data_IF_991487551193
#
_entry.id   IF_991487551193
#
_cell.length_a   1.000
_cell.length_b   1.000
_cell.length_c   1.000
_cell.angle_alpha   90.00
_cell.angle_beta   90.00
_cell.angle_gamma   90.00
#
_symmetry.space_group_name_H-M   'P 1'
#
loop_
_entity.id
_entity.type
_entity.pdbx_description
1 polymer ?
#
# COMPACT_ATOMS: atom_id res chain seq x y z
N UNK A 1 -6.81 14.94 16.54
CA UNK A 1 -6.13 13.35 15.58
C UNK A 1 -6.33 13.11 14.72
N UNK A 2 -5.22 13.39 13.34
CA UNK A 2 -5.59 13.23 11.42
C UNK A 2 -4.50 12.18 10.96
N UNK A 3 -5.14 11.58 10.12
CA UNK A 3 -4.24 10.79 9.50
C UNK A 3 -4.17 11.30 8.04
N UNK A 4 -2.97 10.90 7.22
CA UNK A 4 -3.51 10.63 5.95
C UNK A 4 -3.72 8.98 5.09
N UNK A 5 -4.34 9.52 4.29
CA UNK A 5 -5.14 8.10 2.94
C UNK A 5 -4.84 8.09 1.33
N UNK A 6 -3.66 7.25 1.19
CA UNK A 6 -3.07 7.61 -0.20
C UNK A 6 -3.68 6.21 -0.63
N UNK A 7 -4.77 6.59 -2.00
CA UNK A 7 -5.84 5.60 -2.50
C UNK A 7 -5.07 5.00 -3.69
N UNK A 8 -4.52 3.69 -3.55
CA UNK A 8 -3.60 3.52 -4.73
C UNK A 8 -4.93 2.28 -5.66
N UNK A 9 -5.54 2.99 -6.95
CA UNK A 9 -6.98 2.33 -7.20
C UNK A 9 -6.69 1.34 -8.01
N UNK A 10 -5.12 0.78 -8.59
CA UNK A 10 -4.73 0.01 -9.35
C UNK A 10 -4.58 -1.42 -8.46
N UNK A 11 -4.91 -2.54 -9.82
CA UNK A 11 -4.69 -3.87 -9.34
C UNK A 11 -4.21 -5.09 -10.50
N UNK A 12 -3.57 -5.83 -10.41
CA UNK A 12 -2.99 -6.59 -11.92
C UNK A 12 -4.14 -7.58 -11.59
N UNK A 13 -5.21 -7.74 -11.29
CA UNK A 13 -6.28 -8.79 -11.80
C UNK A 13 -7.30 -8.36 -10.60
N UNK A 14 -8.91 -8.28 -10.91
CA UNK A 14 -9.88 -8.15 -10.57
C UNK A 14 -10.47 -9.29 -9.43
N UNK A 15 -10.73 -9.22 -8.60
CA UNK A 15 -11.01 -10.05 -7.52
C UNK A 15 -12.81 -10.61 -7.86
N UNK A 16 -13.55 -11.67 -7.85
CA UNK A 16 -14.85 -11.95 -7.98
C UNK A 16 -15.57 -11.02 -6.65
N UNK A 17 -15.53 -10.49 -5.91
CA UNK A 17 -16.09 -10.05 -4.90
C UNK A 17 -15.85 -8.79 -4.56
N UNK A 18 -14.99 -7.93 -4.74
CA UNK A 18 -14.07 -6.84 -4.99
C UNK A 18 -15.56 -5.65 -5.45
N UNK A 19 -15.71 -4.95 -4.74
CA UNK A 19 -16.31 -3.71 -4.83
C UNK A 19 -16.08 -2.42 -4.71
N UNK A 20 -14.69 -2.21 -4.53
CA UNK A 20 -14.02 -1.35 -4.60
C UNK A 20 -13.83 -0.52 -5.73
N UNK A 21 -13.61 0.79 -5.85
CA UNK A 21 -12.96 1.34 -7.48
C UNK A 21 -11.34 1.19 -7.41
N UNK A 22 -11.80 0.45 -8.78
CA UNK A 22 -10.39 -0.33 -8.75
C UNK A 22 -10.13 -0.21 -10.48
N UNK A 23 -8.87 0.22 -10.88
CA UNK A 23 -8.38 -0.35 -12.25
C UNK A 23 -7.34 -1.04 -12.64
N UNK A 24 -7.69 -2.01 -13.75
CA UNK A 24 -6.37 -2.82 -14.20
C UNK A 24 -5.52 -2.18 -15.29
N UNK A 25 -5.81 -1.06 -15.77
CA UNK A 25 -4.61 -0.74 -16.78
C UNK A 25 -3.68 0.41 -15.73
N UNK A 26 -2.32 -0.72 -16.14
CA UNK A 26 -1.48 -0.16 -15.32
C UNK A 26 -0.48 1.21 -15.74
N UNK A 27 -0.86 1.26 -16.86
CA UNK A 27 -0.34 2.77 -17.77
C UNK A 27 -0.02 3.85 -17.25
N UNK A 28 -1.20 4.25 -16.15
CA UNK A 28 -2.09 5.50 -15.26
C UNK A 28 -0.91 5.41 -13.91
N UNK A 29 -0.43 4.14 -13.60
CA UNK A 29 -0.21 4.19 -12.45
C UNK A 29 1.07 5.20 -11.89
N UNK A 30 2.06 5.60 -12.87
CA UNK A 30 3.10 6.15 -12.70
C UNK A 30 2.27 8.37 -12.59
N UNK A 31 1.30 8.17 -13.27
CA UNK A 31 1.15 9.71 -13.77
C UNK A 31 0.33 10.02 -12.86
N UNK A 32 -0.62 9.31 -11.61
CA UNK A 32 -1.18 8.81 -10.80
C UNK A 32 -0.64 9.17 -9.29
N UNK A 33 0.26 8.66 -9.69
CA UNK A 33 1.40 8.86 -7.90
C UNK A 33 2.12 10.43 -8.08
N UNK A 34 2.61 10.65 -9.44
CA UNK A 34 2.78 12.15 -9.11
C UNK A 34 1.96 13.31 -9.47
N UNK A 35 0.19 12.65 -9.73
CA UNK A 35 -1.23 13.55 -9.45
C UNK A 35 -0.99 13.61 -7.54
N UNK A 36 -0.25 12.46 -6.84
CA UNK A 36 -0.78 12.14 -5.64
C UNK A 36 0.22 13.27 -5.19
N UNK A 37 1.33 13.88 -5.23
CA UNK A 37 2.46 14.56 -5.11
C UNK A 37 1.75 15.98 -5.72
N UNK A 38 1.08 16.34 -6.21
CA UNK A 38 0.44 17.80 -6.41
C UNK A 38 -0.98 17.52 -5.52
N UNK A 39 -1.79 17.38 -5.62
CA UNK A 39 -2.36 17.02 -4.35
C UNK A 39 -2.20 17.27 -2.85
N UNK A 40 -1.42 16.12 -2.30
CA UNK A 40 0.12 16.75 -0.99
C UNK A 40 0.07 18.54 -0.80
N UNK A 41 0.41 18.59 -2.27
CA UNK A 41 0.91 20.22 -2.38
C UNK A 41 -0.63 21.38 -2.27
N UNK A 42 -1.75 20.89 -3.11
CA UNK A 42 -2.94 21.41 -3.30
C UNK A 42 -3.56 21.50 -1.63
N UNK A 43 -3.49 20.37 -1.46
CA UNK A 43 -4.11 20.20 0.34
C UNK A 43 -3.40 20.68 1.50
N UNK A 44 -2.21 20.92 1.31
CA UNK A 44 -1.44 21.32 2.60
C UNK A 44 -2.11 21.98 3.51
N UNK A 45 -3.04 23.04 3.71
CA UNK A 45 -3.81 23.91 4.07
C UNK A 45 -5.14 23.15 4.47
N UNK A 46 -5.44 21.86 4.06
CA UNK A 46 -6.58 21.28 4.59
C UNK A 46 -6.96 20.97 6.22
N UNK A 47 -5.86 20.75 6.25
CA UNK A 47 -5.93 20.41 7.94
C UNK A 47 -5.49 21.57 8.92
N UNK A 48 -6.27 22.21 9.73
CA UNK A 48 -6.07 23.12 10.55
C UNK A 48 -5.12 22.80 11.74
N UNK A 49 -4.82 21.82 12.14
CA UNK A 49 -4.13 21.08 12.82
C UNK A 49 -3.03 20.12 11.87
N UNK A 50 -2.00 20.51 11.45
CA UNK A 50 -1.32 20.01 10.72
C UNK A 50 -0.31 18.59 11.50
N UNK A 51 -0.68 18.37 12.54
CA UNK A 51 0.04 16.67 13.08
C UNK A 51 -0.67 15.59 12.51
N UNK A 52 0.02 14.77 12.04
CA UNK A 52 -0.30 13.83 11.48
C UNK A 52 0.36 12.38 12.30
N UNK A 53 -0.84 11.45 12.96
CA UNK A 53 -0.73 10.56 13.71
C UNK A 53 -0.33 9.01 13.19
N UNK A 54 -1.16 9.52 11.91
CA UNK A 54 -1.05 7.87 11.15
C UNK A 54 -0.96 7.82 9.56
N UNK A 55 -0.07 7.11 8.75
CA UNK A 55 -0.21 7.28 7.18
C UNK A 55 -0.45 6.00 6.91
N UNK A 56 -1.48 5.86 5.80
CA UNK A 56 -2.03 4.55 5.41
C UNK A 56 -1.86 4.34 3.33
N UNK A 57 -1.31 3.77 3.13
CA UNK A 57 -1.39 3.38 1.53
C UNK A 57 -2.90 2.00 1.15
N UNK A 58 -3.95 2.09 0.93
CA UNK A 58 -4.55 1.49 0.59
C UNK A 58 -5.50 1.39 -0.89
N UNK A 59 -6.59 1.14 -0.76
CA UNK A 59 -7.31 0.99 -2.19
C UNK A 59 -7.87 -0.81 -2.80
N UNK A 60 -6.68 -0.34 -4.07
CA UNK A 60 -7.07 -1.21 -5.00
C UNK A 60 -5.20 -2.38 -4.31
N UNK A 61 -4.16 -1.95 -4.91
CA UNK A 61 -3.31 -2.85 -4.71
C UNK A 61 -1.69 -2.09 -4.51
N UNK A 62 -1.25 -1.15 -2.97
CA UNK A 62 -0.32 -0.46 -2.24
C UNK A 62 0.95 -1.36 -3.32
N UNK A 63 1.33 -2.12 -2.70
CA UNK A 63 1.81 -3.13 -3.22
C UNK A 63 2.64 -3.44 -4.51
N UNK A 64 2.05 -2.45 -5.58
CA UNK A 64 2.24 -2.06 -7.15
C UNK A 64 3.39 -1.27 -6.99
N UNK A 65 3.19 -0.25 -6.27
CA UNK A 65 4.64 0.39 -6.00
C UNK A 65 5.72 -0.15 -4.93
N UNK A 66 6.70 0.66 -5.52
CA UNK A 66 7.74 -0.05 -5.56
C UNK A 66 8.65 0.73 -4.01
N UNK A 67 8.84 0.22 -2.57
CA UNK A 67 9.26 0.54 -1.44
C UNK A 67 10.00 2.43 -1.81
N UNK A 68 10.63 2.78 -2.81
CA UNK A 68 11.14 3.65 -2.78
C UNK A 68 10.31 4.59 -3.07
N UNK A 69 9.23 4.23 -4.22
CA UNK A 69 8.09 4.93 -3.82
C UNK A 69 7.33 5.15 -2.86
N UNK A 70 6.71 4.58 -2.24
CA UNK A 70 6.11 4.45 -1.21
C UNK A 70 6.91 5.42 -0.03
N UNK A 71 8.14 5.53 0.17
CA UNK A 71 8.76 6.48 0.71
C UNK A 71 9.18 7.82 0.23
N UNK A 72 9.01 8.16 -0.77
CA UNK A 72 9.11 9.05 -1.59
C UNK A 72 7.81 10.30 -1.56
N UNK A 73 6.21 9.41 -1.06
CA UNK A 73 5.38 9.71 -0.90
C UNK A 73 5.19 10.38 0.64
N UNK A 74 5.79 9.78 1.28
CA UNK A 74 5.50 9.80 3.13
C UNK A 74 6.71 11.03 3.19
N UNK A 75 7.89 11.00 2.63
CA UNK A 75 8.81 12.31 2.76
C UNK A 75 8.34 13.46 2.30
N UNK A 76 7.67 13.38 1.07
CA UNK A 76 7.07 14.59 0.69
C UNK A 76 5.67 15.13 1.70
N UNK A 77 4.91 13.94 2.14
CA UNK A 77 4.41 14.19 3.02
C UNK A 77 4.81 15.18 4.53
N UNK A 78 5.69 14.67 4.83
CA UNK A 78 6.48 14.93 5.56
C UNK A 78 6.92 16.39 5.58
N UNK A 79 7.35 17.17 4.47
CA UNK A 79 7.91 18.27 4.50
C UNK A 79 6.70 19.40 4.54
N UNK A 80 5.55 18.90 4.42
CA UNK A 80 4.11 19.60 4.57
C UNK A 80 3.34 19.20 5.57
N UNK A 81 3.37 18.46 6.51
CA UNK A 81 2.79 17.87 7.86
C UNK A 81 3.91 17.96 8.91
N UNK A 82 3.25 18.14 9.98
CA UNK A 82 4.06 17.56 11.56
C UNK A 82 3.51 16.06 11.33
N UNK A 83 4.45 15.15 10.95
CA UNK A 83 4.38 13.68 11.17
C UNK A 83 5.77 13.45 11.80
N UNK A 84 5.73 14.38 12.90
CA UNK A 84 7.32 14.08 13.66
C UNK A 84 6.53 12.77 14.87
N UNK A 85 5.51 12.58 15.14
CA UNK A 85 4.87 11.82 16.08
C UNK A 85 3.92 10.47 15.06
N UNK A 86 4.23 10.23 14.16
CA UNK A 86 3.62 9.41 13.33
C UNK A 86 3.83 7.79 13.84
N UNK A 87 2.91 6.99 14.32
CA UNK A 87 3.24 5.88 15.22
C UNK A 87 2.86 5.07 14.45
N UNK A 88 1.97 4.86 13.16
CA UNK A 88 1.74 3.66 12.19
C UNK A 88 1.87 4.47 10.67
N UNK A 89 2.74 3.45 10.18
CA UNK A 89 2.68 3.41 8.59
C UNK A 89 2.28 2.04 7.63
N UNK A 90 0.78 2.27 7.44
CA UNK A 90 0.47 1.24 7.15
C UNK A 90 0.75 1.02 5.70
N UNK A 91 1.46 -0.32 4.70
CA UNK A 91 0.60 -0.23 3.43
C UNK A 91 0.31 -2.25 3.22
N UNK A 92 -1.12 -1.73 2.34
CA UNK A 92 -1.84 -2.98 2.36
C UNK A 92 -1.18 -3.62 0.65
N UNK A 93 -0.48 -5.16 1.59
CA UNK A 93 0.24 -5.79 -0.33
C UNK A 93 -0.58 -7.24 -0.57
N UNK A 94 -0.70 -7.12 -1.70
CA UNK A 94 -1.10 -8.90 -2.04
C UNK A 94 0.14 -9.72 -2.08
N UNK A 95 -0.32 -11.17 -1.56
CA UNK A 95 0.72 -12.14 -1.03
C UNK A 95 1.78 -12.25 -2.45
N UNK A 96 1.35 -12.36 -3.16
CA UNK A 96 2.31 -12.77 -4.97
C UNK A 96 3.06 -11.08 -5.13
N UNK A 97 2.76 -10.19 -4.76
CA UNK A 97 3.46 -8.93 -4.70
C UNK A 97 4.71 -8.99 -3.66
N UNK A 98 4.94 -9.69 -2.69
CA UNK A 98 5.66 -9.89 -1.62
C UNK A 98 7.18 -10.74 -1.90
N UNK A 99 7.88 -9.84 -2.68
CA UNK A 99 9.42 -10.86 -3.23
C UNK A 99 10.38 -10.67 -1.48
N UNK A 100 11.17 -11.40 -1.81
CA UNK A 100 12.64 -11.37 -0.39
C UNK A 100 12.83 -9.47 -0.88
N UNK A 101 13.62 -9.46 -2.23
CA UNK A 101 13.93 -8.16 -2.53
C UNK A 101 12.94 -6.79 -2.03
N UNK A 102 11.78 -6.96 -2.54
CA UNK A 102 10.26 -6.20 -1.82
C UNK A 102 10.56 -5.98 -0.59
N UNK A 103 10.27 -7.04 0.48
CA UNK A 103 10.09 -7.26 1.28
C UNK A 103 11.63 -6.52 2.32
N UNK A 104 12.76 -6.52 1.99
CA UNK A 104 14.28 -5.81 2.19
C UNK A 104 13.94 -4.49 1.51
N UNK A 105 13.44 -4.47 0.59
CA UNK A 105 13.70 -2.69 0.27
C UNK A 105 12.45 -1.87 1.32
N UNK A 106 11.68 -2.50 1.73
CA UNK A 106 10.15 -2.02 2.59
C UNK A 106 11.15 -2.25 4.14
N UNK A 107 11.42 -2.78 4.51
CA UNK A 107 12.45 -3.32 6.15
C UNK A 107 13.31 -1.96 6.05
N UNK A 108 13.51 -1.39 4.77
CA UNK A 108 14.36 0.50 4.82
C UNK A 108 13.69 1.28 4.99
N UNK A 109 12.51 1.34 4.88
CA UNK A 109 11.76 2.67 5.05
C UNK A 109 10.87 3.02 6.06
N UNK A 110 10.62 3.62 6.01
CA UNK A 110 9.38 4.15 7.32
C UNK A 110 7.77 3.70 7.57
N UNK A 111 7.73 2.70 6.42
CA UNK A 111 6.57 1.92 6.83
C UNK A 111 6.92 0.30 7.64
N UNK A 112 6.10 1.08 8.89
CA UNK A 112 6.64 -0.59 10.17
C UNK A 112 4.69 -1.26 10.04
N UNK A 113 3.94 -0.89 9.60
CA UNK A 113 2.91 -2.16 9.32
C UNK A 113 2.26 -2.77 7.91
N UNK A 114 2.55 -3.84 7.69
CA UNK A 114 2.04 -4.96 6.54
C UNK A 114 0.40 -5.56 6.69
N UNK A 115 -0.15 -4.42 5.95
CA UNK A 115 -2.13 -5.43 5.39
C UNK A 115 -1.57 -6.42 4.54
N UNK A 116 -1.55 -7.93 4.82
CA UNK A 116 -1.09 -8.75 3.90
C UNK A 116 -2.88 -9.27 3.52
N UNK A 117 -3.44 -9.29 2.13
CA UNK A 117 -4.37 -9.54 1.53
C UNK A 117 -4.79 -11.35 0.97
N UNK A 118 -4.36 -12.50 2.11
CA UNK A 118 -4.38 -13.33 1.94
C UNK A 118 -5.86 -13.86 1.85
N UNK A 119 -6.95 -13.34 2.52
CA UNK A 119 -8.22 -14.11 2.23
C UNK A 119 -8.77 -15.50 2.29
N UNK A 120 -7.64 -16.45 2.52
CA UNK A 120 -7.84 -17.70 2.29
C UNK A 120 -6.42 -18.73 2.57
N UNK A 121 -6.49 -19.76 2.91
CA UNK A 121 -5.51 -20.95 3.30
C UNK A 121 -6.17 -22.05 2.36
N UNK A 122 -7.18 -21.93 1.80
CA UNK A 122 -7.76 -22.79 0.55
C UNK A 122 -7.40 -22.34 -0.56
N UNK A 123 -6.87 -23.49 -1.43
CA UNK A 123 -6.77 -22.77 -3.18
C UNK A 123 -7.62 -23.13 -3.10
N UNK A 124 -8.79 -23.86 -3.57
CA UNK A 124 -10.41 -23.42 -4.20
C UNK A 124 -11.02 -22.51 -3.45
N UNK A 125 -10.81 -21.80 -2.72
CA UNK A 125 -11.57 -20.44 -2.56
C UNK A 125 -10.89 -19.34 -3.04
N UNK A 126 -9.26 -19.62 -3.10
CA UNK A 126 -8.87 -18.61 -3.43
C UNK A 126 -9.22 -18.58 -4.76
N UNK A 127 -9.19 -19.63 -5.83
CA UNK A 127 -9.81 -19.70 -7.11
C UNK A 127 -10.52 -19.17 -7.54
N UNK A 128 -12.19 -19.61 -6.65
CA UNK A 128 -13.38 -18.66 -6.74
C UNK A 128 -13.24 -17.47 -6.92
N UNK A 129 -12.77 -17.08 -5.71
CA UNK A 129 -12.35 -15.41 -5.19
C UNK A 129 -11.21 -14.92 -6.51
N UNK A 130 -11.16 -15.62 -8.07
CA UNK A 130 -10.05 -14.82 -8.83
C UNK A 130 -9.03 -14.55 -7.90
N UNK A 131 -8.34 -14.90 -6.78
CA UNK A 131 -6.91 -14.54 -6.34
C UNK A 131 -5.93 -15.30 -7.22
N UNK A 132 -4.73 -14.49 -6.95
CA UNK A 132 -3.43 -14.64 -8.22
C UNK A 132 -2.32 -15.99 -7.45
N UNK A 133 -2.41 -15.49 -5.81
CA UNK A 133 -1.32 -16.42 -5.19
C UNK A 133 -2.08 -18.02 -4.85
N UNK A 134 -1.80 -18.93 -4.26
CA UNK A 134 -1.69 -19.92 -3.57
C UNK A 134 -1.95 -19.95 -1.90
N UNK A 135 -2.11 -20.67 -1.41
CA UNK A 135 -2.24 -20.83 -0.12
C UNK A 135 -0.69 -20.68 0.41
N UNK A 136 0.05 -21.85 -0.30
CA UNK A 136 1.58 -21.79 0.39
C UNK A 136 1.82 -20.33 -0.56
N UNK A 137 1.83 -19.51 -1.36
CA UNK A 137 2.53 -18.59 -1.72
C UNK A 137 2.07 -17.04 -0.75
N UNK A 138 0.70 -17.46 0.04
CA UNK A 138 0.15 -16.50 0.94
C UNK A 138 1.23 -17.05 2.23
N UNK A 139 1.42 -18.21 3.05
CA UNK A 139 2.57 -18.26 3.76
C UNK A 139 3.73 -18.06 3.78
N UNK A 140 4.06 -17.88 2.41
CA UNK A 140 5.74 -17.54 2.37
C UNK A 140 5.46 -16.20 2.42
N UNK A 141 5.05 -15.27 1.81
CA UNK A 141 4.59 -13.89 1.89
C UNK A 141 4.97 -13.21 2.94
N UNK A 142 3.70 -13.88 4.17
CA UNK A 142 3.62 -13.78 5.45
C UNK A 142 5.36 -13.82 6.19
N UNK A 143 6.05 -15.55 6.02
CA UNK A 143 7.29 -15.52 6.82
C UNK A 143 8.48 -14.82 5.86
N UNK A 144 8.14 -13.94 4.46
CA UNK A 144 9.15 -12.91 4.07
C UNK A 144 9.14 -11.64 4.89
N UNK A 145 7.91 -11.01 5.33
CA UNK A 145 7.44 -9.62 5.76
C UNK A 145 7.78 -9.79 7.13
N UNK A 146 8.45 -11.33 8.01
CA UNK A 146 8.53 -11.41 9.14
C UNK A 146 9.78 -11.58 9.47
N UNK A 147 10.57 -11.89 8.09
CA UNK A 147 11.90 -12.24 8.40
C UNK A 147 12.30 -10.57 7.68
N UNK A 148 11.92 -9.64 7.30
CA UNK A 148 13.10 -8.56 6.63
C UNK A 148 12.44 -7.31 7.87
#
# INVERSE_FOLDING_TARGET
>A
MAGLYFHIPFCKRICSYCDFFRVAELSYLPSVVEAMHCELEEQREFLHDKRIETIYFGGGTPSLLSPKELQRLIDHASELFDCRDVGEITVEANPDDVSDEWAEQLAKTQINRVSLGVQSFDDGELKFMNRRHSAQEAAEAVARVQRA
#
